data_IF_509966059215
#
_entry.id   IF_509966059215
#
_cell.length_a   1.000
_cell.length_b   1.000
_cell.length_c   1.000
_cell.angle_alpha   90.00
_cell.angle_beta   90.00
_cell.angle_gamma   90.00
#
_symmetry.space_group_name_H-M   'P 1'
#
loop_
_entity.id
_entity.type
_entity.pdbx_description
1 polymer ?
#
# COMPACT_ATOMS: atom_id res chain seq x y z
N UNK A 1 -23.58 2.23 22.66
CA UNK A 1 -22.61 1.37 23.44
C UNK A 1 -22.57 0.40 22.43
N UNK A 2 -21.11 0.22 21.90
CA UNK A 2 -20.85 -0.88 20.43
C UNK A 2 -20.18 -1.98 21.45
N UNK A 3 -20.75 -2.87 21.70
CA UNK A 3 -20.24 -4.69 21.92
C UNK A 3 -18.87 -4.74 21.54
N UNK A 4 -17.85 -4.47 22.17
CA UNK A 4 -16.88 -5.01 21.39
C UNK A 4 -16.87 -6.57 20.91
N UNK A 5 -16.41 -6.68 19.97
CA UNK A 5 -17.10 -8.24 19.14
C UNK A 5 -15.63 -9.10 20.18
N UNK A 6 -16.32 -9.89 20.95
CA UNK A 6 -15.59 -11.06 22.15
C UNK A 6 -15.31 -12.31 20.76
N UNK A 7 -14.46 -11.82 19.45
CA UNK A 7 -14.36 -13.05 19.07
C UNK A 7 -12.98 -14.06 19.02
N UNK A 8 -13.10 -15.39 18.69
CA UNK A 8 -11.84 -15.59 18.66
C UNK A 8 -11.55 -14.57 17.42
N UNK A 9 -10.28 -14.17 17.88
CA UNK A 9 -9.46 -13.99 16.75
C UNK A 9 -8.06 -14.31 16.51
N UNK A 10 -8.25 -15.67 17.07
CA UNK A 10 -7.28 -16.97 16.50
C UNK A 10 -7.76 -17.52 15.73
N UNK A 11 -9.15 -17.89 15.93
CA UNK A 11 -9.60 -18.37 14.63
C UNK A 11 -10.04 -17.39 13.39
N UNK A 12 -10.01 -16.13 13.67
CA UNK A 12 -10.16 -15.18 12.63
C UNK A 12 -9.27 -15.35 11.81
N UNK A 13 -7.94 -14.74 12.59
CA UNK A 13 -6.78 -15.04 11.66
C UNK A 13 -6.69 -16.22 11.29
N UNK A 14 -7.00 -17.30 11.62
CA UNK A 14 -6.43 -18.73 11.15
C UNK A 14 -7.23 -18.82 9.75
N UNK A 15 -8.56 -18.48 9.89
CA UNK A 15 -9.30 -17.99 8.51
C UNK A 15 -9.06 -17.13 7.40
N UNK A 16 -8.19 -15.95 8.09
CA UNK A 16 -7.42 -15.13 6.85
C UNK A 16 -6.02 -15.39 6.56
N UNK A 17 -5.62 -16.20 7.26
CA UNK A 17 -4.41 -17.10 6.68
C UNK A 17 -4.61 -18.16 5.67
N UNK A 18 -5.80 -18.51 5.90
CA UNK A 18 -6.07 -20.28 5.17
C UNK A 18 -7.15 -18.98 3.56
N UNK A 19 -7.70 -18.01 3.69
CA UNK A 19 -8.31 -17.04 2.79
C UNK A 19 -6.72 -16.39 1.52
N UNK A 20 -6.13 -16.37 2.39
CA UNK A 20 -4.57 -15.60 1.57
C UNK A 20 -3.89 -16.59 1.13
N UNK A 21 -3.65 -17.76 1.56
CA UNK A 21 -3.04 -18.95 1.33
C UNK A 21 -3.61 -19.21 -0.17
N UNK A 22 -4.86 -19.52 -0.11
CA UNK A 22 -5.64 -20.26 -0.93
C UNK A 22 -6.00 -19.24 -2.38
N UNK A 23 -6.09 -17.91 -2.07
CA UNK A 23 -5.72 -17.27 -2.99
C UNK A 23 -4.57 -17.56 -3.81
N UNK A 24 -3.42 -16.85 -3.66
CA UNK A 24 -1.94 -17.45 -4.15
C UNK A 24 -1.97 -18.26 -4.78
N UNK A 25 -2.51 -19.42 -4.44
CA UNK A 25 -2.38 -20.84 -4.37
C UNK A 25 -3.39 -21.05 -6.17
N UNK A 26 -4.11 -20.70 -5.97
CA UNK A 26 -5.15 -20.79 -7.28
C UNK A 26 -4.82 -19.77 -8.23
N UNK A 27 -4.41 -18.63 -8.32
CA UNK A 27 -3.98 -17.81 -9.07
C UNK A 27 -2.56 -17.97 -9.29
N UNK A 28 -1.63 -19.14 -8.89
CA UNK A 28 -0.35 -19.44 -9.46
C UNK A 28 0.62 -18.26 -9.27
N UNK A 29 0.18 -18.01 -8.38
CA UNK A 29 1.37 -16.39 -7.65
C UNK A 29 2.48 -16.86 -6.46
N UNK A 30 3.45 -16.17 -6.80
CA UNK A 30 4.69 -16.95 -5.78
C UNK A 30 5.22 -15.32 -4.69
N UNK A 31 4.64 -14.38 -4.84
CA UNK A 31 4.97 -13.19 -4.37
C UNK A 31 3.67 -12.16 -3.44
N UNK A 32 4.10 -11.74 -2.77
CA UNK A 32 3.02 -10.43 -2.39
C UNK A 32 4.07 -8.96 -2.18
N UNK A 33 3.55 -8.22 -2.90
CA UNK A 33 3.69 -6.64 -2.53
C UNK A 33 3.44 -5.70 -2.09
N UNK A 34 3.92 -5.57 -0.91
CA UNK A 34 3.32 -4.17 -0.13
C UNK A 34 4.07 -2.87 0.12
N UNK A 35 2.97 -1.75 0.33
CA UNK A 35 3.09 -0.23 0.62
C UNK A 35 3.16 -0.55 1.98
N UNK A 36 4.61 -0.21 2.53
CA UNK A 36 4.71 -0.05 4.18
C UNK A 36 5.09 1.07 4.61
N UNK A 37 3.84 2.17 5.48
CA UNK A 37 3.60 3.34 5.59
C UNK A 37 4.08 3.93 6.60
N UNK A 38 4.75 2.91 7.89
CA UNK A 38 4.91 3.09 9.05
C UNK A 38 3.61 2.85 9.62
N UNK A 39 2.14 2.82 9.23
CA UNK A 39 0.74 2.87 9.86
C UNK A 39 0.72 1.44 10.20
N UNK A 40 -0.30 1.57 11.02
CA UNK A 40 -1.03 -0.08 11.24
C UNK A 40 -1.41 -1.13 10.56
N UNK A 41 -1.87 -0.62 9.97
CA UNK A 41 -3.29 -1.37 8.67
C UNK A 41 -2.00 -1.95 7.96
N UNK A 42 -0.80 -1.36 7.25
CA UNK A 42 0.41 -2.05 6.20
C UNK A 42 1.26 -2.77 7.61
N UNK A 43 1.17 -2.81 8.67
CA UNK A 43 2.15 -3.39 9.34
C UNK A 43 1.46 -4.81 10.08
N UNK A 44 -0.02 -4.38 9.91
CA UNK A 44 -0.50 -5.92 10.16
C UNK A 44 -0.88 -6.89 9.12
N UNK A 45 -1.23 -6.01 8.10
CA UNK A 45 -0.66 -6.76 7.06
C UNK A 45 0.37 -7.42 6.46
N UNK A 46 1.11 -7.13 6.84
CA UNK A 46 2.74 -7.48 6.22
C UNK A 46 2.82 -8.59 7.83
N UNK A 47 2.25 -8.17 8.74
CA UNK A 47 2.38 -9.38 9.90
C UNK A 47 1.30 -10.84 9.46
N UNK A 48 0.45 -10.47 9.02
CA UNK A 48 -0.31 -11.74 8.37
C UNK A 48 0.42 -12.68 7.55
N UNK A 49 0.75 -12.44 6.50
CA UNK A 49 1.71 -12.43 5.62
C UNK A 49 2.47 -13.46 6.27
N UNK A 50 3.35 -12.49 6.75
CA UNK A 50 4.39 -13.37 7.31
C UNK A 50 4.27 -14.64 8.31
N UNK A 51 3.08 -14.54 8.57
CA UNK A 51 2.98 -15.50 9.92
C UNK A 51 1.89 -16.54 9.14
N UNK A 52 1.59 -16.37 7.93
CA UNK A 52 0.85 -16.91 6.77
C UNK A 52 2.02 -18.18 6.08
N UNK A 53 3.17 -17.26 6.19
CA UNK A 53 4.30 -17.58 5.28
C UNK A 53 4.74 -19.10 6.36
N UNK A 54 5.13 -18.53 7.62
CA UNK A 54 5.64 -19.26 9.05
C UNK A 54 4.59 -20.57 9.00
N UNK A 55 3.53 -20.65 9.14
CA UNK A 55 2.67 -21.36 8.82
C UNK A 55 3.03 -22.50 7.90
N UNK A 56 3.60 -22.36 7.04
CA UNK A 56 4.17 -23.34 5.73
C UNK A 56 2.63 -23.51 5.09
N UNK A 57 1.33 -22.21 4.86
CA UNK A 57 0.01 -22.59 3.91
C UNK A 57 0.47 -22.26 2.50
N UNK A 58 1.39 -21.08 2.89
CA UNK A 58 2.38 -20.62 1.58
C UNK A 58 3.02 -21.10 0.59
N UNK A 59 3.17 -21.07 -0.96
CA UNK A 59 4.24 -22.25 -1.45
C UNK A 59 5.86 -21.55 -0.79
N UNK A 60 6.46 -23.07 -0.86
CA UNK A 60 7.89 -22.56 -0.27
C UNK A 60 8.79 -21.44 -0.42
N UNK A 61 8.47 -21.35 -2.26
CA UNK A 61 9.25 -20.32 -2.89
C UNK A 61 8.50 -18.47 -2.77
N UNK A 62 7.88 -19.16 -1.73
CA UNK A 62 6.49 -17.67 -1.66
C UNK A 62 7.53 -16.67 -0.80
N UNK A 63 7.67 -15.01 -1.50
CA UNK A 63 7.83 -14.03 -1.11
C UNK A 63 7.32 -13.16 -0.84
N UNK A 64 7.54 -12.56 0.43
CA UNK A 64 6.72 -10.77 0.38
C UNK A 64 8.01 -9.63 1.03
N UNK A 65 7.56 -9.10 -0.26
CA UNK A 65 8.21 -7.87 -0.75
C UNK A 65 7.76 -6.86 0.00
N UNK A 66 8.57 -5.97 1.22
CA UNK A 66 7.83 -4.67 1.69
C UNK A 66 8.97 -3.56 0.74
N UNK A 67 7.83 -2.46 0.57
CA UNK A 67 8.40 -1.30 -0.25
C UNK A 67 7.84 -0.08 0.92
N UNK A 68 9.00 0.65 1.23
CA UNK A 68 9.07 2.07 1.67
C UNK A 68 9.11 3.01 0.78
N UNK A 69 8.01 3.75 0.41
CA UNK A 69 7.57 4.83 -0.51
C UNK A 69 7.70 5.97 -0.34
N UNK A 70 8.57 6.78 0.79
CA UNK A 70 8.42 8.14 0.70
C UNK A 70 8.27 8.92 -0.66
N UNK A 71 7.45 10.13 -0.29
CA UNK A 71 7.34 11.09 -1.50
C UNK A 71 6.89 12.20 -1.17
N UNK A 72 7.80 13.04 -0.67
CA UNK A 72 7.97 14.93 -0.11
C UNK A 72 7.38 15.11 1.00
N UNK A 73 6.79 14.18 1.72
CA UNK A 73 5.76 14.64 2.63
C UNK A 73 5.72 13.92 4.15
N UNK A 74 6.35 13.11 4.40
CA UNK A 74 7.16 11.82 5.13
C UNK A 74 8.21 12.18 6.27
N UNK A 75 7.59 11.91 7.09
CA UNK A 75 8.30 12.12 8.70
C UNK A 75 9.82 10.83 8.58
N UNK A 76 10.44 11.40 9.46
CA UNK A 76 11.33 10.60 9.76
C UNK A 76 11.18 8.86 10.22
N UNK A 77 10.18 9.43 11.66
CA UNK A 77 9.53 8.35 12.11
C UNK A 77 8.64 7.86 11.29
N UNK A 78 7.77 8.32 10.87
CA UNK A 78 7.02 7.01 9.88
C UNK A 78 8.03 6.35 9.35
N UNK A 79 9.08 7.01 8.57
CA UNK A 79 10.16 5.88 7.92
C UNK A 79 10.80 5.09 8.83
N UNK A 80 11.54 5.30 9.70
CA UNK A 80 12.00 4.63 10.89
C UNK A 80 10.65 3.18 10.93
N UNK A 81 9.78 3.44 11.48
CA UNK A 81 8.38 2.60 11.94
C UNK A 81 8.36 1.27 10.65
N UNK A 82 8.58 2.41 9.26
CA UNK A 82 8.05 1.65 8.09
C UNK A 82 9.26 0.59 7.99
N UNK A 83 10.67 0.55 8.01
CA UNK A 83 11.99 0.20 7.97
C UNK A 83 11.78 -0.64 9.09
N UNK A 84 11.39 -0.94 10.10
CA UNK A 84 11.41 -1.50 11.85
C UNK A 84 10.08 -2.48 11.16
N UNK A 85 9.54 -2.21 10.29
CA UNK A 85 7.74 -3.43 9.91
C UNK A 85 8.50 -4.03 9.04
N UNK A 86 8.79 -3.27 7.72
CA UNK A 86 9.61 -4.21 6.72
C UNK A 86 10.36 -4.95 7.56
N UNK A 87 11.47 -4.92 8.21
CA UNK A 87 12.84 -5.74 8.21
C UNK A 87 12.17 -6.87 9.37
N UNK A 88 11.04 -6.46 10.15
CA UNK A 88 10.58 -7.57 10.77
C UNK A 88 9.46 -8.85 10.47
N UNK A 89 9.08 -8.47 9.03
CA UNK A 89 8.10 -9.40 8.58
C UNK A 89 8.22 -9.41 6.84
N UNK A 90 8.83 -8.61 6.23
CA UNK A 90 9.25 -8.86 4.72
C UNK A 90 10.38 -9.69 4.54
N UNK A 91 10.43 -10.81 3.43
CA UNK A 91 11.41 -10.91 2.86
C UNK A 91 13.04 -10.42 2.87
N UNK A 92 12.00 -9.12 1.81
CA UNK A 92 12.89 -8.23 1.75
C UNK A 92 12.49 -6.79 1.49
N UNK A 93 12.82 -5.80 1.46
CA UNK A 93 12.74 -4.69 2.78
C UNK A 93 13.28 -3.63 1.34
N UNK A 94 12.62 -2.31 0.92
CA UNK A 94 13.50 -1.73 -0.09
C UNK A 94 12.68 -0.34 0.30
N UNK A 95 13.29 0.64 0.55
CA UNK A 95 13.10 2.20 0.74
C UNK A 95 13.89 3.05 -1.13
N UNK A 96 12.46 3.51 -1.42
CA UNK A 96 12.66 3.86 -2.99
C UNK A 96 11.92 5.63 -2.58
N UNK A 97 12.58 6.13 -2.82
CA UNK A 97 11.80 7.90 -2.63
C UNK A 97 11.39 7.95 -4.20
N UNK A 98 10.38 8.69 -4.55
CA UNK A 98 9.67 8.72 -5.61
C UNK A 98 9.06 10.34 -5.66
N UNK A 99 9.92 11.01 -4.82
CA UNK A 99 9.40 12.70 -4.91
C UNK A 99 9.51 13.23 -6.25
N UNK A 100 10.79 13.01 -7.05
CA UNK A 100 11.06 13.15 -8.22
C UNK A 100 9.78 13.41 -9.45
N UNK A 101 9.61 11.74 -8.96
CA UNK A 101 7.93 11.20 -10.27
C UNK A 101 7.20 11.97 -10.07
N UNK A 102 6.64 12.20 -8.50
CA UNK A 102 5.71 13.56 -8.19
C UNK A 102 5.38 14.43 -8.89
N UNK A 103 6.99 15.04 -8.39
CA UNK A 103 7.22 16.67 -8.92
C UNK A 103 6.99 16.71 -10.38
N UNK A 104 7.50 15.59 -11.12
CA UNK A 104 7.16 15.60 -12.56
C UNK A 104 5.83 16.11 -13.30
N UNK A 105 5.26 14.95 -12.98
CA UNK A 105 3.68 15.03 -12.82
C UNK A 105 2.87 16.27 -12.31
N UNK A 106 3.73 17.06 -11.25
CA UNK A 106 3.41 18.43 -11.08
C UNK A 106 3.70 19.42 -11.86
N UNK A 107 4.97 19.46 -12.65
CA UNK A 107 5.28 19.93 -13.87
C UNK A 107 4.11 19.77 -14.65
N UNK A 108 3.83 18.61 -15.04
CA UNK A 108 3.14 18.59 -16.18
C UNK A 108 1.65 19.29 -15.85
N UNK A 109 1.16 19.18 -15.00
CA UNK A 109 -0.10 19.64 -14.30
C UNK A 109 0.16 21.48 -14.75
N UNK A 110 0.80 21.74 -13.91
CA UNK A 110 1.18 23.05 -14.11
C UNK A 110 1.24 23.84 -15.27
N UNK A 111 1.56 23.08 -16.42
CA UNK A 111 1.37 23.12 -17.61
C UNK A 111 0.46 23.06 -18.92
N UNK A 112 -0.71 22.34 -17.96
CA UNK A 112 -2.32 22.01 -18.37
C UNK A 112 -3.07 23.22 -17.76
N UNK A 113 -2.42 23.54 -16.59
CA UNK A 113 -3.08 24.78 -16.16
C UNK A 113 -3.08 25.97 -16.79
N UNK A 114 -2.44 25.95 -17.63
CA UNK A 114 -2.06 27.57 -18.67
C UNK A 114 -2.81 27.38 -19.66
N UNK A 115 -3.51 25.89 -19.93
CA UNK A 115 -4.79 25.83 -21.09
C UNK A 115 -5.81 26.68 -21.31
N UNK A 116 -6.18 27.18 -22.55
CA UNK A 116 -7.47 28.16 -22.33
C UNK A 116 -8.85 27.22 -22.15
N UNK A 117 -8.26 25.72 -22.05
CA UNK A 117 -9.26 25.21 -21.68
C UNK A 117 -10.08 24.21 -20.48
N UNK A 118 -9.34 25.03 -19.72
CA UNK A 118 -8.61 24.85 -17.80
C UNK A 118 -8.98 25.60 -17.02
N UNK A 119 -9.12 27.52 -17.51
CA UNK A 119 -9.32 28.65 -17.04
C UNK A 119 -10.51 28.80 -15.27
N UNK A 120 -11.33 28.02 -15.99
CA UNK A 120 -12.38 28.16 -14.61
C UNK A 120 -12.40 27.16 -14.03
N UNK A 121 -11.74 25.82 -13.88
CA UNK A 121 -11.89 24.26 -13.03
C UNK A 121 -11.38 24.53 -12.31
N UNK A 122 -10.26 25.33 -11.67
CA UNK A 122 -9.18 24.58 -11.00
C UNK A 122 -7.99 25.82 -9.62
N UNK A 123 -9.11 26.90 -9.71
CA UNK A 123 -8.54 27.99 -8.73
C UNK A 123 -9.10 28.11 -7.29
N UNK A 124 -9.20 26.38 -6.70
CA UNK A 124 -9.21 26.13 -5.09
C UNK A 124 -8.19 25.86 -4.66
N UNK A 125 -6.95 26.38 -4.11
CA UNK A 125 -5.58 25.84 -3.34
C UNK A 125 -5.91 24.60 -2.57
N UNK A 126 -7.00 24.57 -1.70
CA UNK A 126 -7.58 23.02 -0.99
C UNK A 126 -7.79 22.04 -2.67
N UNK A 127 -8.60 22.31 -3.18
CA UNK A 127 -8.89 21.29 -4.49
C UNK A 127 -7.21 21.07 -4.94
N UNK A 128 -6.43 21.59 -5.06
CA UNK A 128 -5.41 21.69 -5.92
C UNK A 128 -4.39 20.33 -5.50
N UNK A 129 -4.10 20.96 -3.47
CA UNK A 129 -3.50 19.73 -2.70
C UNK A 129 -3.78 18.36 -2.38
N UNK A 130 -5.24 18.52 -2.82
CA UNK A 130 -6.35 16.99 -2.65
C UNK A 130 -5.96 16.42 -4.18
N UNK A 131 -5.92 16.80 -5.10
CA UNK A 131 -5.48 16.81 -6.46
C UNK A 131 -3.81 16.13 -6.34
N UNK A 132 -3.16 16.79 -5.92
CA UNK A 132 -1.10 16.43 -5.93
C UNK A 132 -1.51 14.88 -4.99
N UNK A 133 -2.11 14.83 -3.88
CA UNK A 133 -2.03 14.07 -2.79
C UNK A 133 -2.75 12.98 -3.55
N UNK A 134 -3.62 12.75 -4.34
CA UNK A 134 -3.88 11.80 -5.02
C UNK A 134 -3.21 10.87 -6.17
N UNK A 135 -2.27 12.20 -6.72
CA UNK A 135 -1.05 11.42 -7.94
C UNK A 135 -0.52 10.97 -7.08
N UNK A 136 0.30 11.06 -5.81
CA UNK A 136 1.18 10.40 -4.71
C UNK A 136 0.92 9.52 -4.49
N UNK A 137 -0.97 9.19 -4.43
CA UNK A 137 -0.61 7.59 -4.12
C UNK A 137 -1.10 7.05 -5.23
N UNK A 138 -1.29 7.16 -6.52
CA UNK A 138 -1.34 6.76 -7.70
C UNK A 138 0.22 6.19 -8.46
N UNK A 139 1.05 7.29 -8.18
CA UNK A 139 2.19 7.12 -8.00
C UNK A 139 3.12 5.80 -7.67
N UNK A 140 2.64 5.64 -6.05
CA UNK A 140 2.79 4.48 -5.46
C UNK A 140 2.14 3.16 -5.48
N UNK A 141 1.02 3.52 -6.75
CA UNK A 141 0.39 2.07 -6.88
C UNK A 141 0.93 1.82 -8.63
N UNK A 142 1.36 2.58 -8.88
CA UNK A 142 1.91 1.90 -10.58
C UNK A 142 3.55 1.65 -9.61
N UNK A 143 4.01 2.14 -9.13
CA UNK A 143 5.73 1.08 -8.20
C UNK A 143 4.81 -0.21 -8.16
N UNK A 144 4.32 -0.35 -7.07
CA UNK A 144 3.63 -1.15 -6.71
C UNK A 144 3.33 -2.04 -7.36
N UNK A 145 2.21 -2.06 -8.47
CA UNK A 145 2.07 -2.81 -9.50
C UNK A 145 3.03 -3.48 -10.34
N UNK A 146 4.43 -2.54 -11.17
CA UNK A 146 5.03 -3.06 -11.97
C UNK A 146 5.87 -4.25 -11.04
N UNK A 147 6.56 -3.94 -9.35
CA UNK A 147 6.59 -5.03 -8.98
C UNK A 147 6.15 -5.97 -8.69
N UNK A 148 4.90 -5.90 -8.47
CA UNK A 148 4.09 -7.46 -8.84
C UNK A 148 4.09 -8.02 -10.07
N UNK A 149 3.72 -7.12 -10.97
CA UNK A 149 4.32 -8.00 -12.33
C UNK A 149 5.22 -8.54 -12.41
N UNK A 150 6.64 -7.69 -12.12
CA UNK A 150 8.50 -8.16 -12.14
C UNK A 150 8.22 -9.74 -11.20
N UNK A 151 7.56 -9.54 -10.15
CA UNK A 151 7.73 -10.64 -8.85
C UNK A 151 6.67 -12.29 -9.19
N UNK A 152 6.00 -11.86 -10.63
CA UNK A 152 4.40 -12.93 -10.55
C UNK A 152 3.60 -12.68 -9.11
N UNK A 153 3.61 -11.90 -8.61
CA UNK A 153 2.59 -11.73 -7.51
C UNK A 153 1.70 -10.82 -7.25
N UNK A 154 0.78 -10.74 -6.20
CA UNK A 154 -0.21 -9.48 -6.18
C UNK A 154 0.50 -8.64 -5.20
N UNK A 155 0.00 -7.46 -5.52
CA UNK A 155 -0.24 -6.32 -4.53
C UNK A 155 -1.23 -6.39 -3.36
N UNK A 156 -0.92 -6.00 -2.33
CA UNK A 156 -1.60 -6.00 -1.13
C UNK A 156 -2.07 -4.71 -0.87
N UNK A 157 -3.74 -4.64 -1.00
CA UNK A 157 -3.68 -3.23 -0.43
C UNK A 157 -4.43 -3.17 1.46
N UNK A 158 -4.16 -2.44 2.11
CA UNK A 158 -4.22 -2.11 3.58
C UNK A 158 -5.33 -1.32 3.72
N UNK A 159 -6.47 -0.90 2.94
CA UNK A 159 -7.69 -0.67 3.45
C UNK A 159 -8.04 -1.50 4.61
N UNK A 160 -9.08 -0.45 5.49
CA UNK A 160 -9.68 -1.02 6.22
C UNK A 160 -11.25 -0.90 6.67
N UNK A 161 -12.29 -1.37 7.00
CA UNK A 161 -13.52 -1.25 6.97
C UNK A 161 -14.05 -0.21 7.07
N UNK A 162 -13.59 0.71 8.03
CA UNK A 162 -13.96 1.92 8.33
C UNK A 162 -13.54 2.94 7.12
N UNK A 163 -12.64 3.11 6.27
CA UNK A 163 -11.92 3.53 5.06
C UNK A 163 -12.43 3.21 3.85
N UNK A 164 -12.72 2.06 3.99
CA UNK A 164 -13.97 1.28 2.62
C UNK A 164 -15.30 1.53 2.64
N UNK A 165 -16.01 1.89 3.97
CA UNK A 165 -17.45 2.46 4.21
C UNK A 165 -17.37 4.04 3.91
N UNK A 166 -16.10 4.72 4.06
CA UNK A 166 -16.26 6.27 4.21
C UNK A 166 -16.11 6.78 2.51
N UNK A 167 -14.91 6.01 1.55
CA UNK A 167 -14.46 6.54 0.38
C UNK A 167 -13.29 6.91 0.79
N UNK A 168 -12.74 6.51 1.81
CA UNK A 168 -11.47 7.35 2.30
C UNK A 168 -10.29 6.12 1.37
N UNK A 169 -10.42 6.38 0.31
CA UNK A 169 -9.26 6.12 -0.39
C UNK A 169 -8.39 6.81 -1.99
N UNK A 170 -7.91 6.79 -2.54
CA UNK A 170 -7.65 7.26 -3.65
C UNK A 170 -7.97 5.68 -5.09
N UNK A 171 -8.96 6.49 -5.58
CA UNK A 171 -9.63 5.47 -6.80
C UNK A 171 -8.62 5.49 -7.54
#
# INVERSE_FOLDING_TARGET
>A
MYELFEGDYKALLESIQRNVADYFKRNNLNAAIIGVSGGIDSALVAAIVAKTKESGLLPQDFMLHGYSLPIGSNTDEEISRAENVGKSYCDTFHEVDLWEVATEFGHAIDVAEKQPFFQDKWNKSIKKKIRFGNIKARVRMIFLYDMAQAYNGLVLSTDNLTEYNLGFWTL
#
